data_IF_588104243000
#
_entry.id   IF_588104243000
#
_cell.length_a   1.000
_cell.length_b   1.000
_cell.length_c   1.000
_cell.angle_alpha   90.00
_cell.angle_beta   90.00
_cell.angle_gamma   90.00
#
_symmetry.space_group_name_H-M   'P 1'
#
loop_
_entity.id
_entity.type
_entity.pdbx_description
1 polymer ?
#
# COMPACT_ATOMS: atom_id res chain seq x y z
N UNK A 1 -17.34 -3.35 7.80
CA UNK A 1 -16.11 -4.49 7.46
C UNK A 1 -14.67 -2.90 7.51
N UNK A 2 -14.86 -3.06 8.84
CA UNK A 2 -13.75 -1.86 9.36
C UNK A 2 -12.15 -2.05 8.81
N UNK A 3 -11.39 -1.93 7.63
CA UNK A 3 -9.97 -2.31 7.23
C UNK A 3 -9.21 -1.52 7.92
N UNK A 4 -8.77 -1.50 9.10
CA UNK A 4 -7.95 -1.31 10.31
C UNK A 4 -6.68 -1.51 10.37
N UNK A 5 -6.07 -1.76 9.13
CA UNK A 5 -4.72 -1.65 9.17
C UNK A 5 -4.00 -0.43 8.97
N UNK A 6 -3.63 -0.06 10.48
CA UNK A 6 -2.94 1.42 10.15
C UNK A 6 -3.52 2.61 9.40
N UNK A 7 -4.50 2.79 9.31
CA UNK A 7 -5.16 3.92 9.03
C UNK A 7 -5.31 5.61 10.55
N UNK A 8 -4.66 5.16 11.50
CA UNK A 8 -4.83 6.32 12.60
C UNK A 8 -3.22 6.63 12.47
N UNK A 9 -3.03 7.84 12.06
CA UNK A 9 -1.68 8.61 12.38
C UNK A 9 -0.87 8.69 13.52
N UNK A 10 -1.70 8.31 15.18
CA UNK A 10 -1.19 8.29 16.02
C UNK A 10 -0.65 6.91 16.49
N UNK A 11 -1.27 6.11 15.64
CA UNK A 11 -0.90 4.70 16.12
C UNK A 11 0.59 4.17 15.74
N UNK A 12 0.79 4.83 14.04
CA UNK A 12 1.89 5.01 13.18
C UNK A 12 3.40 5.61 14.00
N UNK A 13 2.85 6.61 14.65
CA UNK A 13 3.63 7.61 15.48
C UNK A 13 4.78 6.93 16.37
N UNK A 14 3.39 6.85 17.13
CA UNK A 14 4.19 5.47 18.38
C UNK A 14 4.91 4.25 18.18
N UNK A 15 4.37 3.65 16.70
CA UNK A 15 4.97 2.62 16.24
C UNK A 15 6.74 2.80 15.66
N UNK A 16 6.91 3.80 15.08
CA UNK A 16 7.65 4.52 15.05
C UNK A 16 7.95 4.43 13.79
N UNK A 17 6.97 3.21 12.73
CA UNK A 17 6.58 3.28 11.40
C UNK A 17 7.59 3.91 10.37
N UNK A 18 8.42 3.50 9.54
CA UNK A 18 9.23 4.06 8.52
C UNK A 18 8.18 4.78 7.40
N UNK A 19 7.69 6.19 7.61
CA UNK A 19 6.82 6.34 7.15
C UNK A 19 7.23 7.82 6.28
N UNK A 20 7.35 7.81 4.65
CA UNK A 20 7.70 9.04 4.44
C UNK A 20 6.61 9.36 3.12
N UNK A 21 7.16 10.58 2.75
CA UNK A 21 6.35 11.30 1.78
C UNK A 21 6.35 10.48 -0.15
N UNK A 22 5.72 9.91 -0.82
CA UNK A 22 5.47 9.52 -1.96
C UNK A 22 4.53 10.02 -2.92
N UNK A 23 4.33 9.60 -3.88
CA UNK A 23 3.34 9.99 -4.82
C UNK A 23 2.74 9.11 -5.85
N UNK A 24 1.38 9.31 -6.20
CA UNK A 24 0.53 7.91 -7.54
C UNK A 24 -0.61 9.06 -7.68
N UNK A 25 -0.08 8.88 -9.05
CA UNK A 25 -0.73 9.81 -9.89
C UNK A 25 -1.00 10.88 -9.61
N UNK A 26 -0.18 11.70 -9.35
CA UNK A 26 0.24 13.29 -8.91
C UNK A 26 -0.42 13.58 -7.40
N UNK A 27 -0.93 12.81 -7.03
CA UNK A 27 -0.92 12.67 -5.37
C UNK A 27 -0.51 12.29 -4.17
N UNK A 28 -0.19 13.25 -3.63
CA UNK A 28 0.87 12.87 -2.46
C UNK A 28 -0.08 12.00 -1.38
N UNK A 29 0.72 11.42 -0.73
CA UNK A 29 0.61 9.83 -0.12
C UNK A 29 1.64 9.81 0.85
N UNK A 30 1.30 9.38 2.07
CA UNK A 30 2.01 8.66 3.08
C UNK A 30 2.11 7.50 2.79
N UNK A 31 3.77 6.86 2.37
CA UNK A 31 4.24 5.51 2.22
C UNK A 31 4.87 5.23 3.69
N UNK A 32 4.56 3.83 3.97
CA UNK A 32 5.25 2.88 4.75
C UNK A 32 6.10 1.88 4.30
N UNK A 33 7.50 1.43 4.75
CA UNK A 33 8.12 0.91 3.93
C UNK A 33 7.87 -0.39 4.82
N UNK A 34 7.43 -1.52 4.64
CA UNK A 34 7.48 -2.92 4.94
C UNK A 34 8.32 -3.83 4.24
N UNK A 35 9.54 -4.25 5.51
CA UNK A 35 10.82 -5.25 4.74
C UNK A 35 10.61 -6.86 4.54
N UNK A 36 9.22 -6.96 5.10
CA UNK A 36 8.98 -8.46 4.76
C UNK A 36 7.61 -8.71 4.15
N UNK A 37 6.85 -7.29 3.30
CA UNK A 37 5.82 -7.70 2.57
C UNK A 37 6.71 -7.54 1.06
N UNK A 38 5.91 -8.79 0.49
CA UNK A 38 6.69 -9.37 -0.93
C UNK A 38 6.30 -8.41 -2.09
N UNK A 39 5.30 -7.14 -2.04
CA UNK A 39 5.14 -6.36 -2.80
C UNK A 39 4.47 -5.36 -1.97
N UNK A 40 4.31 -4.08 -3.29
CA UNK A 40 3.50 -3.29 -2.89
C UNK A 40 1.94 -3.15 -2.63
N UNK A 41 1.50 -2.77 -2.39
CA UNK A 41 0.44 -2.53 -1.43
C UNK A 41 -0.61 -0.97 -1.70
N UNK A 42 -1.41 -1.08 -2.23
CA UNK A 42 -2.05 0.18 -2.19
C UNK A 42 -3.62 0.41 -2.05
N UNK A 43 -3.64 1.22 -0.86
CA UNK A 43 -5.28 1.67 -1.06
C UNK A 43 -6.03 1.90 -2.37
N UNK A 44 -6.95 0.96 -2.24
CA UNK A 44 -8.14 0.94 -3.36
C UNK A 44 -8.52 2.96 -4.09
N UNK A 45 -8.66 3.31 -3.24
CA UNK A 45 -9.08 4.64 -3.35
C UNK A 45 -8.34 5.72 -4.24
N UNK A 46 -6.69 5.29 -4.22
CA UNK A 46 -5.51 5.63 -4.82
C UNK A 46 -5.32 5.03 -6.46
N UNK A 47 -6.34 3.94 -6.29
CA UNK A 47 -6.37 3.50 -7.33
C UNK A 47 -7.38 3.62 -8.68
N UNK A 48 -7.70 3.94 -9.73
CA UNK A 48 -8.41 4.24 -10.70
C UNK A 48 -9.18 3.34 -11.56
N UNK A 49 -10.11 2.81 -11.81
CA UNK A 49 -10.63 1.74 -12.37
C UNK A 49 -9.94 1.21 -13.70
N UNK A 50 -9.65 2.27 -14.47
CA UNK A 50 -8.67 1.76 -15.64
C UNK A 50 -6.95 1.12 -15.24
N UNK A 51 -7.02 1.26 -13.98
CA UNK A 51 -5.37 1.03 -13.63
C UNK A 51 -5.58 -0.66 -13.08
N UNK A 52 -6.62 -1.34 -13.11
CA UNK A 52 -7.05 -2.69 -12.76
C UNK A 52 -6.95 -3.85 -14.00
N UNK A 53 -6.07 -4.33 -13.79
CA UNK A 53 -5.83 -5.51 -14.77
C UNK A 53 -6.62 -6.62 -14.98
N UNK A 54 -7.49 -6.89 -13.88
CA UNK A 54 -8.98 -7.75 -13.99
C UNK A 54 -8.13 -9.09 -13.26
N UNK A 55 -6.85 -9.11 -13.04
CA UNK A 55 -6.62 -9.78 -12.07
C UNK A 55 -6.51 -9.88 -10.61
N UNK A 56 -6.30 -10.90 -9.75
CA UNK A 56 -6.65 -10.70 -8.36
C UNK A 56 -5.42 -11.45 -8.08
N UNK A 57 -4.42 -11.21 -6.87
CA UNK A 57 -4.22 -12.24 -5.84
C UNK A 57 -4.33 -12.60 -4.46
N UNK A 58 -3.78 -13.65 -3.40
CA UNK A 58 -4.18 -13.52 -2.56
C UNK A 58 -3.14 -12.61 -1.70
N UNK A 59 -3.46 -11.52 -0.49
CA UNK A 59 -1.76 -11.41 0.37
C UNK A 59 -2.84 -12.20 2.09
N UNK A 60 -1.51 -12.47 2.57
CA UNK A 60 -1.58 -13.22 3.57
C UNK A 60 -0.96 -11.48 4.49
N UNK A 61 -2.05 -11.98 5.58
CA UNK A 61 -1.63 -10.93 6.97
C UNK A 61 -1.10 -11.12 7.98
N UNK A 62 -0.15 -10.19 9.21
CA UNK A 62 0.28 -10.55 9.73
C UNK A 62 -0.89 -11.55 10.75
N UNK A 63 -2.10 -11.06 11.23
CA UNK A 63 -2.95 -12.02 11.94
C UNK A 63 -3.20 -13.09 10.75
N UNK A 64 -3.00 -13.88 10.42
CA UNK A 64 -2.53 -14.95 9.60
C UNK A 64 -4.05 -15.42 8.65
N UNK A 65 -4.53 -14.03 8.51
CA UNK A 65 -5.88 -13.96 7.53
C UNK A 65 -5.31 -14.20 5.94
N UNK A 66 -6.31 -14.17 4.78
CA UNK A 66 -6.37 -14.02 3.85
C UNK A 66 -7.16 -12.73 3.16
N UNK A 67 -6.16 -11.78 2.54
CA UNK A 67 -7.48 -11.22 1.65
C UNK A 67 -7.07 -11.52 -0.10
N UNK A 68 -8.16 -11.27 -0.81
CA UNK A 68 -8.48 -11.64 -2.12
C UNK A 68 -8.32 -9.80 -2.91
N UNK A 69 -7.12 -9.44 -3.11
CA UNK A 69 -7.15 -8.07 -3.62
C UNK A 69 -6.20 -7.80 -5.46
N UNK A 70 -7.10 -7.15 -6.14
CA UNK A 70 -6.84 -6.75 -7.41
C UNK A 70 -5.48 -6.16 -7.82
N UNK A 71 -4.92 -7.15 -8.86
CA UNK A 71 -3.90 -6.09 -9.43
C UNK A 71 -4.12 -5.31 -10.17
N UNK A 72 -3.16 -3.87 -10.27
CA UNK A 72 -3.01 -2.99 -10.89
C UNK A 72 -1.53 -2.72 -11.16
N UNK A 73 -1.51 -1.50 -12.76
CA UNK A 73 -0.45 -1.27 -13.07
C UNK A 73 -0.82 0.48 -12.47
N UNK A 74 0.19 1.67 -11.92
CA UNK A 74 0.08 2.63 -11.61
C UNK A 74 1.40 3.31 -11.28
N UNK A 75 1.32 4.42 -11.74
CA UNK A 75 2.50 5.32 -11.84
C UNK A 75 2.87 5.99 -10.61
N UNK A 76 3.95 5.41 -9.43
CA UNK A 76 4.22 5.62 -8.28
C UNK A 76 5.63 5.93 -8.23
N UNK A 77 5.87 7.53 -7.32
CA UNK A 77 7.25 7.88 -7.30
C UNK A 77 7.24 7.50 -4.99
N UNK A 78 8.20 6.91 -4.71
CA UNK A 78 8.60 6.45 -3.26
C UNK A 78 10.09 6.24 -2.84
N UNK A 79 10.93 6.97 -1.91
CA UNK A 79 11.51 6.95 -1.54
C UNK A 79 12.27 5.16 -1.48
N UNK A 80 11.55 4.13 -1.49
CA UNK A 80 11.54 2.97 -0.98
C UNK A 80 12.05 2.03 -2.03
N UNK A 81 11.09 2.54 -3.15
CA UNK A 81 11.41 1.99 -4.62
C UNK A 81 12.03 2.79 -5.70
N UNK A 82 13.44 2.54 -6.12
CA UNK A 82 14.51 2.76 -6.70
C UNK A 82 14.44 1.86 -8.03
N UNK A 83 13.87 2.58 -9.51
CA UNK A 83 14.89 1.59 -10.25
C UNK A 83 16.35 1.55 -10.54
N UNK A 84 16.82 0.39 -10.50
CA UNK A 84 18.11 0.02 -10.56
C UNK A 84 18.58 0.02 -12.33
#
# INVERSE_FOLDING_TARGET
>A
MNCAALSDPEKTKSLRLPILRGEIGGREVDVMRDTLCEGVVVRKQLVDAGQLTGECCLLLRIDNTALLAEKGVINLRTPFLVEK
#
